data_IF_036284558259
#
_entry.id   IF_036284558259
#
_cell.length_a   1.000
_cell.length_b   1.000
_cell.length_c   1.000
_cell.angle_alpha   90.00
_cell.angle_beta   90.00
_cell.angle_gamma   90.00
#
_symmetry.space_group_name_H-M   'P 1'
#
loop_
_entity.id
_entity.type
_entity.pdbx_description
1 polymer ?
#
# COMPACT_ATOMS: atom_id res chain seq x y z
N UNK A 1 21.05 -34.33 23.23
CA UNK A 1 21.89 -33.40 22.35
C UNK A 1 20.69 -32.94 21.24
N UNK A 2 19.58 -31.67 21.60
CA UNK A 2 18.87 -31.34 20.66
C UNK A 2 18.31 -30.18 20.98
N UNK A 3 19.39 -29.30 19.79
CA UNK A 3 19.28 -28.25 19.81
C UNK A 3 19.05 -28.05 18.14
N UNK A 4 18.18 -26.99 17.96
CA UNK A 4 18.10 -26.58 16.00
C UNK A 4 16.61 -26.94 15.66
N UNK A 5 15.82 -26.32 15.95
CA UNK A 5 14.54 -25.64 14.63
C UNK A 5 13.81 -24.62 14.75
N UNK A 6 13.98 -23.71 15.75
CA UNK A 6 13.94 -22.13 15.38
C UNK A 6 14.34 -21.37 14.71
N UNK A 7 15.41 -21.49 13.96
CA UNK A 7 16.47 -20.73 13.23
C UNK A 7 15.84 -21.19 11.76
N UNK A 8 14.99 -21.86 11.26
CA UNK A 8 14.70 -22.06 9.68
C UNK A 8 13.22 -21.69 9.46
N UNK A 9 12.40 -21.54 10.37
CA UNK A 9 11.16 -20.75 9.96
C UNK A 9 11.04 -19.40 9.86
N UNK A 10 11.90 -18.69 10.13
CA UNK A 10 12.11 -17.05 9.73
C UNK A 10 13.35 -16.93 8.21
N UNK A 11 13.82 -18.31 8.35
CA UNK A 11 14.69 -17.69 7.30
C UNK A 11 14.16 -18.07 6.05
N UNK A 12 13.29 -19.10 6.02
CA UNK A 12 12.41 -19.51 5.12
C UNK A 12 11.57 -17.96 4.66
N UNK A 13 10.90 -17.93 5.77
CA UNK A 13 9.94 -16.50 5.46
C UNK A 13 10.52 -15.30 4.75
N UNK A 14 11.59 -15.04 5.37
CA UNK A 14 12.64 -14.23 4.77
C UNK A 14 12.55 -14.07 3.10
N UNK A 15 13.22 -15.29 2.66
CA UNK A 15 13.83 -15.62 1.42
C UNK A 15 12.22 -15.55 0.57
N UNK A 16 11.12 -15.81 0.87
CA UNK A 16 10.01 -15.72 0.14
C UNK A 16 9.61 -14.47 0.26
N UNK A 17 9.55 -13.88 0.80
CA UNK A 17 9.00 -12.40 1.21
C UNK A 17 10.03 -11.61 0.04
N UNK A 18 11.38 -11.53 0.10
CA UNK A 18 12.21 -11.21 -0.87
C UNK A 18 12.06 -11.43 -2.12
N UNK A 19 11.72 -12.94 -2.07
CA UNK A 19 11.50 -12.87 -3.35
C UNK A 19 10.42 -12.54 -4.13
N UNK A 20 9.29 -12.43 -3.49
CA UNK A 20 7.87 -11.55 -4.11
C UNK A 20 8.42 -9.85 -4.61
N UNK A 21 8.77 -9.70 -3.51
CA UNK A 21 8.86 -8.06 -3.56
C UNK A 21 10.15 -8.14 -4.83
N UNK A 22 11.17 -8.60 -4.72
CA UNK A 22 12.14 -8.74 -5.98
C UNK A 22 11.05 -8.70 -7.41
N UNK A 23 10.07 -9.94 -7.28
CA UNK A 23 9.45 -10.10 -8.82
C UNK A 23 8.27 -8.91 -8.85
N UNK A 24 7.67 -8.14 -7.80
CA UNK A 24 7.04 -6.95 -8.37
C UNK A 24 7.98 -5.96 -8.63
N UNK A 25 9.41 -6.14 -8.19
CA UNK A 25 9.78 -4.34 -8.58
C UNK A 25 10.39 -4.70 -10.04
N UNK A 26 10.59 -6.43 -10.86
CA UNK A 26 11.00 -6.59 -12.21
C UNK A 26 9.79 -6.37 -13.35
N UNK A 27 8.16 -6.11 -12.53
CA UNK A 27 7.02 -6.07 -13.98
C UNK A 27 6.74 -4.67 -13.69
N UNK A 28 6.57 -4.41 -14.80
CA UNK A 28 6.10 -3.09 -15.79
C UNK A 28 4.63 -2.74 -14.99
N UNK A 29 4.09 -1.39 -15.06
CA UNK A 29 2.92 -1.08 -14.87
C UNK A 29 1.49 -2.15 -15.09
N UNK A 30 1.57 -2.28 -16.32
CA UNK A 30 0.99 -3.36 -17.28
C UNK A 30 0.93 -4.93 -16.43
N UNK A 31 1.60 -5.31 -16.40
CA UNK A 31 2.06 -6.53 -15.57
C UNK A 31 1.36 -6.65 -13.82
N UNK A 32 1.79 -5.26 -13.70
CA UNK A 32 1.52 -5.35 -11.81
C UNK A 32 0.18 -5.31 -12.17
N UNK A 33 -0.63 -4.50 -12.64
CA UNK A 33 -1.95 -4.50 -13.15
C UNK A 33 -2.43 -5.81 -13.37
N UNK A 34 -2.06 -6.51 -14.46
CA UNK A 34 -2.82 -8.20 -14.91
C UNK A 34 -2.20 -8.95 -13.33
N UNK A 35 -1.69 -8.73 -12.58
CA UNK A 35 -1.35 -9.77 -11.39
C UNK A 35 -2.33 -9.38 -10.40
N UNK A 36 -2.44 -7.66 -10.32
CA UNK A 36 -3.65 -7.64 -9.29
C UNK A 36 -5.07 -7.92 -9.73
N UNK A 37 -5.31 -8.32 -10.33
CA UNK A 37 -6.55 -9.06 -11.04
C UNK A 37 -7.00 -9.88 -10.84
N UNK A 38 -5.40 -11.45 -10.47
CA UNK A 38 -5.67 -12.23 -10.37
C UNK A 38 -5.33 -12.45 -8.74
N UNK A 39 -5.20 -11.28 -7.81
CA UNK A 39 -4.95 -11.93 -6.16
C UNK A 39 -6.34 -11.70 -5.89
N UNK A 40 -7.00 -11.84 -4.57
CA UNK A 40 -7.09 -11.71 -3.74
C UNK A 40 -7.16 -11.04 -2.55
N UNK A 41 -8.23 -10.51 -2.02
CA UNK A 41 -8.36 -9.10 -1.26
C UNK A 41 -7.85 -9.78 0.05
N UNK A 42 -6.97 -8.49 0.52
CA UNK A 42 -6.65 -9.19 2.63
C UNK A 42 -7.94 -8.93 3.21
N UNK A 43 -7.86 -9.95 4.21
CA UNK A 43 -8.67 -9.53 5.07
C UNK A 43 -8.13 -8.06 6.43
N UNK A 44 -9.01 -7.81 6.59
CA UNK A 44 -9.19 -6.63 8.05
C UNK A 44 -7.75 -6.82 8.98
N UNK A 45 -8.15 -8.14 9.64
CA UNK A 45 -6.76 -8.54 10.76
C UNK A 45 -5.53 -8.90 10.03
N UNK A 46 -5.53 -9.40 8.74
CA UNK A 46 -4.38 -9.15 7.62
C UNK A 46 -3.61 -8.06 7.57
N UNK A 47 -4.41 -6.56 7.86
CA UNK A 47 -4.05 -5.55 7.72
C UNK A 47 -3.97 -4.89 8.58
N UNK A 48 -3.79 -5.39 9.81
CA UNK A 48 -3.57 -4.48 11.11
C UNK A 48 -2.30 -4.30 11.55
N UNK A 49 -1.81 -3.59 11.64
CA UNK A 49 -0.38 -2.69 11.93
C UNK A 49 -0.29 -1.52 10.87
N UNK A 50 1.53 -1.77 11.13
CA UNK A 50 1.92 -0.50 10.22
C UNK A 50 2.74 -1.70 8.93
N UNK A 51 2.81 -0.97 7.65
CA UNK A 51 3.75 -1.73 6.38
C UNK A 51 4.44 -0.72 6.10
N UNK A 52 5.72 -1.48 5.68
CA UNK A 52 6.76 -0.54 4.87
C UNK A 52 6.05 0.09 4.00
N UNK A 53 6.42 0.91 3.23
CA UNK A 53 6.14 0.96 1.38
C UNK A 53 6.62 1.37 0.59
N UNK A 54 6.93 0.86 -0.62
CA UNK A 54 7.56 1.10 -1.44
C UNK A 54 6.90 1.26 -3.01
N UNK A 55 7.07 2.29 -3.62
CA UNK A 55 6.80 2.55 -4.72
C UNK A 55 7.23 1.95 -5.92
N UNK A 56 6.24 1.22 -6.86
CA UNK A 56 6.94 -0.08 -8.04
C UNK A 56 7.24 0.74 -9.15
N UNK A 57 7.07 0.52 -10.52
CA UNK A 57 7.77 0.94 -11.48
C UNK A 57 6.36 1.90 -11.92
N UNK A 58 6.04 3.11 -12.85
CA UNK A 58 5.21 3.38 -12.76
C UNK A 58 5.13 3.97 -14.78
N UNK A 59 6.25 3.10 -15.26
CA UNK A 59 6.16 2.84 -16.56
C UNK A 59 7.02 3.81 -17.10
N UNK A 60 7.99 3.93 -16.32
CA UNK A 60 8.96 4.85 -17.55
C UNK A 60 9.30 6.15 -16.37
N UNK A 61 10.24 7.06 -16.91
CA UNK A 61 11.24 8.08 -16.27
C UNK A 61 9.95 8.96 -16.02
N UNK A 62 9.23 9.33 -16.70
CA UNK A 62 8.48 10.88 -16.56
C UNK A 62 7.18 10.47 -15.38
N UNK A 63 6.69 9.16 -15.81
CA UNK A 63 5.65 8.74 -14.68
C UNK A 63 6.30 8.34 -13.28
N UNK A 64 7.19 8.36 -13.28
CA UNK A 64 8.43 7.76 -11.92
C UNK A 64 8.50 8.89 -11.34
N UNK A 65 8.93 10.71 -12.15
CA UNK A 65 9.01 11.39 -11.50
C UNK A 65 7.53 11.88 -11.21
N UNK A 66 6.04 11.85 -12.02
CA UNK A 66 5.25 12.34 -11.39
C UNK A 66 4.73 11.36 -9.83
N UNK A 67 5.27 10.24 -9.97
CA UNK A 67 5.33 9.44 -8.94
C UNK A 67 5.67 9.38 -7.88
N UNK A 68 7.08 10.29 -8.10
CA UNK A 68 7.68 11.01 -7.16
C UNK A 68 7.34 12.09 -6.73
N UNK A 69 6.66 12.96 -7.17
CA UNK A 69 6.31 14.55 -7.22
C UNK A 69 4.71 14.02 -6.00
N UNK A 70 4.26 12.75 -6.31
CA UNK A 70 2.85 12.42 -5.48
C UNK A 70 3.12 12.06 -4.05
N UNK A 71 4.46 11.10 -3.93
CA UNK A 71 4.63 10.64 -2.72
C UNK A 71 6.05 10.98 -1.97
N UNK A 72 6.65 12.18 -2.61
CA UNK A 72 8.14 12.80 -2.39
C UNK A 72 7.58 14.20 -2.44
N UNK A 73 7.07 14.94 -1.44
CA UNK A 73 7.23 16.28 -1.68
C UNK A 73 7.90 16.71 -0.06
N UNK A 74 8.74 17.10 -0.63
CA UNK A 74 10.18 17.00 0.05
C UNK A 74 10.30 18.80 0.82
N UNK A 75 8.74 19.32 0.00
CA UNK A 75 8.99 20.73 1.61
C UNK A 75 7.58 20.19 2.16
N UNK A 76 6.90 19.62 1.99
CA UNK A 76 5.29 19.40 2.91
C UNK A 76 5.86 18.14 3.92
N UNK A 77 6.07 16.78 3.48
CA UNK A 77 6.06 15.89 4.14
C UNK A 77 6.91 14.57 3.96
N UNK A 78 7.95 14.58 3.03
CA UNK A 78 9.18 14.11 3.28
C UNK A 78 9.09 12.51 2.77
N UNK A 79 9.99 11.71 2.79
CA UNK A 79 9.94 10.62 2.20
C UNK A 79 8.37 9.62 2.55
N UNK A 80 7.94 9.25 1.56
CA UNK A 80 7.09 8.47 1.85
C UNK A 80 7.61 6.65 2.44
N UNK A 81 6.79 6.36 3.77
CA UNK A 81 7.72 5.21 4.71
C UNK A 81 6.56 4.24 4.21
N UNK A 82 5.34 4.02 4.77
CA UNK A 82 4.52 3.45 5.27
C UNK A 82 3.03 3.49 5.46
N UNK A 83 1.99 2.57 5.42
CA UNK A 83 0.84 2.70 5.42
C UNK A 83 0.72 2.13 6.73
N UNK A 84 -0.37 2.80 7.54
CA UNK A 84 -1.00 1.83 8.74
C UNK A 84 -2.73 1.76 8.64
N UNK A 85 -2.73 0.63 9.55
CA UNK A 85 -4.56 0.58 9.47
C UNK A 85 -4.56 -0.54 11.03
N UNK A 86 -6.05 -0.46 11.33
CA UNK A 86 -6.54 -0.62 12.58
C UNK A 86 -7.34 -1.42 12.10
N UNK A 87 -7.90 -2.57 12.98
CA UNK A 87 -9.04 -3.85 13.16
C UNK A 87 -10.06 -3.49 12.49
N UNK A 88 -10.43 -3.80 11.33
CA UNK A 88 -11.93 -3.18 11.68
C UNK A 88 -13.14 -3.95 12.30
N UNK A 89 -14.13 -3.21 12.84
CA UNK A 89 -15.39 -3.06 12.99
C UNK A 89 -16.50 -3.03 11.84
N UNK A 90 -17.27 -3.89 11.89
CA UNK A 90 -18.29 -4.11 10.53
C UNK A 90 -17.78 -3.42 9.51
N UNK A 91 -17.16 -4.37 8.95
CA UNK A 91 -16.15 -4.00 7.46
C UNK A 91 -15.99 -2.95 7.32
N UNK A 92 -15.60 -1.54 7.79
CA UNK A 92 -14.92 -0.83 8.40
C UNK A 92 -13.84 0.04 9.05
N UNK A 93 -12.61 0.55 8.66
CA UNK A 93 -11.40 0.75 9.26
C UNK A 93 -11.25 1.94 9.42
N UNK A 94 -9.64 2.16 9.77
CA UNK A 94 -9.04 3.61 9.22
C UNK A 94 -8.16 3.71 9.65
N UNK A 95 -7.30 3.98 8.74
CA UNK A 95 -5.40 3.92 8.44
C UNK A 95 -4.78 5.57 8.40
N UNK A 96 -3.79 5.54 8.32
CA UNK A 96 -2.84 6.76 7.64
C UNK A 96 -1.55 6.57 6.80
N UNK A 97 -1.21 7.08 6.60
CA UNK A 97 0.62 7.37 5.53
C UNK A 97 1.22 7.57 6.42
N UNK A 98 2.99 7.20 6.49
CA UNK A 98 3.81 7.88 7.72
C UNK A 98 4.81 8.15 6.66
N UNK A 99 5.55 9.75 6.89
CA UNK A 99 6.52 9.97 6.02
C UNK A 99 8.09 10.18 6.91
N UNK A 100 8.98 9.92 6.62
CA UNK A 100 10.25 10.41 6.92
C UNK A 100 10.49 12.27 6.71
N UNK A 101 10.23 13.05 7.42
CA UNK A 101 10.76 14.43 7.51
C UNK A 101 12.01 14.98 8.63
N UNK A 102 12.77 14.94 7.57
CA UNK A 102 14.30 15.13 8.76
C UNK A 102 14.18 14.43 9.70
N UNK A 103 14.73 12.99 9.43
CA UNK A 103 14.64 12.29 10.45
C UNK A 103 13.24 11.41 11.73
N UNK A 104 12.72 12.63 11.51
CA UNK A 104 11.05 12.12 12.32
C UNK A 104 10.30 11.80 11.74
N UNK A 105 9.57 10.32 12.02
CA UNK A 105 8.16 9.72 11.51
C UNK A 105 7.35 11.11 11.42
N UNK A 106 6.20 11.31 10.43
CA UNK A 106 5.16 12.24 10.76
C UNK A 106 4.13 11.20 10.14
N UNK A 107 2.81 10.92 11.02
CA UNK A 107 1.80 10.37 10.70
C UNK A 107 1.02 11.06 10.16
N UNK A 108 0.53 10.58 8.73
CA UNK A 108 -0.50 11.87 7.89
C UNK A 108 -1.28 11.44 6.65
N UNK A 109 -2.67 11.79 6.59
CA UNK A 109 -3.54 11.29 5.08
C UNK A 109 -4.22 10.52 5.74
N UNK A 110 -4.52 10.75 6.78
CA UNK A 110 -6.17 9.80 7.38
C UNK A 110 -7.08 9.20 6.21
N UNK A 111 -7.42 8.05 6.31
CA UNK A 111 -8.34 7.18 5.38
C UNK A 111 -9.08 6.39 5.84
N UNK A 112 -10.73 6.38 5.50
CA UNK A 112 -11.20 5.18 5.63
C UNK A 112 -10.91 3.96 5.15
N UNK A 113 -10.99 2.81 5.58
CA UNK A 113 -10.46 1.59 4.55
C UNK A 113 -11.87 0.68 4.75
N UNK A 114 -12.67 -0.05 3.95
CA UNK A 114 -13.02 -1.04 3.75
C UNK A 114 -13.15 -2.06 2.55
N UNK A 115 -13.59 -3.03 2.64
CA UNK A 115 -14.23 -3.99 1.90
C UNK A 115 -15.13 -3.89 0.78
N UNK A 116 -14.25 -3.16 -0.77
CA UNK A 116 -15.24 -3.10 -2.20
C UNK A 116 -15.24 -3.53 -3.18
N UNK A 117 -15.38 -3.12 -4.06
CA UNK A 117 -15.50 -4.00 -5.10
C UNK A 117 -14.55 -3.25 -6.31
N UNK A 118 -13.68 -3.98 -6.48
CA UNK A 118 -11.91 -3.30 -7.06
C UNK A 118 -12.50 -2.06 -8.68
N UNK A 119 -12.50 -1.29 -9.32
CA UNK A 119 -12.74 -0.55 -10.46
C UNK A 119 -12.49 -1.25 -11.47
N UNK A 120 -11.19 -1.96 -11.50
CA UNK A 120 -10.26 -2.94 -12.32
C UNK A 120 -10.98 -4.21 -13.17
N UNK A 121 -11.58 -4.70 -12.12
CA UNK A 121 -12.40 -6.17 -11.95
C UNK A 121 -13.34 -6.39 -11.36
N UNK A 122 -13.90 -5.30 -11.22
CA UNK A 122 -15.18 -5.70 -9.73
C UNK A 122 -15.23 -6.85 -9.00
N UNK A 123 -14.25 -7.31 -8.24
CA UNK A 123 -13.90 -8.51 -7.62
C UNK A 123 -13.59 -7.84 -6.33
N UNK A 124 -13.69 -8.52 -4.93
CA UNK A 124 -13.18 -7.73 -3.49
C UNK A 124 -11.89 -7.43 -3.82
N UNK A 125 -11.70 -5.91 -3.04
CA UNK A 125 -10.72 -5.64 -2.71
C UNK A 125 -10.72 -4.75 -1.33
N UNK A 126 -9.31 -4.19 -0.56
CA UNK A 126 -9.34 -3.34 0.19
C UNK A 126 -9.05 -2.50 0.22
N UNK A 127 -10.17 -1.28 -0.10
CA UNK A 127 -9.96 -0.18 -0.51
C UNK A 127 -9.34 0.82 0.39
N UNK A 128 -8.74 2.19 0.43
CA UNK A 128 -8.62 2.94 0.99
C UNK A 128 -9.17 4.32 0.35
N UNK A 129 -10.03 5.16 1.17
CA UNK A 129 -10.72 6.69 0.33
C UNK A 129 -10.42 7.57 1.49
N UNK A 130 -9.80 7.98 0.97
CA UNK A 130 -9.16 9.34 1.12
C UNK A 130 -9.86 10.71 1.66
N UNK A 131 -10.87 10.61 0.64
CA UNK A 131 -12.18 11.60 0.62
C UNK A 131 -13.09 11.66 1.91
N UNK A 132 -12.58 10.53 2.69
CA UNK A 132 -13.31 10.52 4.04
C UNK A 132 -12.60 11.93 5.57
N UNK A 133 -11.67 12.46 4.65
CA UNK A 133 -11.37 13.53 5.77
C UNK A 133 -10.82 14.30 4.67
N UNK A 134 -10.74 15.89 5.18
CA UNK A 134 -10.80 16.99 4.65
C UNK A 134 -8.55 17.65 4.10
N UNK A 135 -8.42 16.00 3.51
CA UNK A 135 -7.07 16.18 3.19
C UNK A 135 -6.55 16.68 1.62
N UNK A 136 -5.29 16.91 1.38
CA UNK A 136 -5.04 16.88 0.12
C UNK A 136 -4.93 15.69 -1.22
N UNK A 137 -5.18 14.50 -0.54
CA UNK A 137 -5.45 13.37 -1.46
C UNK A 137 -7.01 13.85 -1.41
N UNK A 138 -7.59 14.25 -0.58
CA UNK A 138 -9.37 13.86 -1.15
C UNK A 138 -9.43 14.92 -1.76
N UNK A 139 -8.99 15.98 -2.27
CA UNK A 139 -8.95 17.14 -3.18
C UNK A 139 -8.76 16.73 -4.50
N UNK A 140 -7.47 15.49 -4.63
CA UNK A 140 -7.24 14.90 -5.93
C UNK A 140 -8.05 13.35 -6.55
N UNK A 141 -9.08 13.54 -5.14
CA UNK A 141 -9.82 12.77 -5.00
C UNK A 141 -9.33 11.01 -4.99
N UNK A 142 -7.99 10.72 -4.32
CA UNK A 142 -7.20 9.54 -4.11
C UNK A 142 -7.85 8.23 -3.57
N UNK A 143 -7.86 7.25 -4.32
CA UNK A 143 -8.21 5.93 -3.48
C UNK A 143 -6.85 4.79 -4.00
N UNK A 144 -6.34 4.27 -3.27
CA UNK A 144 -5.81 2.76 -2.54
C UNK A 144 -6.29 1.86 -3.14
N UNK A 145 -6.20 0.65 -3.84
CA UNK A 145 -6.92 -0.62 -3.62
C UNK A 145 -5.75 -1.81 -3.48
N UNK A 146 -6.08 -2.59 -2.79
CA UNK A 146 -5.15 -3.61 -1.88
C UNK A 146 -5.20 -5.25 -2.30
N UNK A 147 -4.45 -5.59 -2.85
CA UNK A 147 -4.42 -7.11 -2.67
C UNK A 147 -3.59 -7.91 -2.34
N UNK A 148 -3.48 -8.80 -1.37
CA UNK A 148 -2.30 -9.99 -0.80
C UNK A 148 -1.68 -10.84 -2.09
N UNK A 149 -0.87 -10.46 -2.05
CA UNK A 149 0.30 -11.09 -3.15
C UNK A 149 0.65 -12.73 -2.13
N UNK A 150 1.44 -12.05 -1.00
CA UNK A 150 1.59 -13.50 0.14
C UNK A 150 1.31 -12.92 1.63
N UNK A 151 1.70 -13.89 2.22
CA UNK A 151 1.44 -13.29 3.43
C UNK A 151 3.28 -12.06 3.61
N UNK A 152 2.45 -11.14 4.46
CA UNK A 152 3.53 -9.89 4.40
C UNK A 152 4.20 -9.41 3.16
N UNK A 153 3.42 -9.63 2.02
CA UNK A 153 3.43 -8.84 1.01
C UNK A 153 2.34 -8.82 0.19
N UNK A 154 1.78 -7.64 0.15
CA UNK A 154 0.84 -7.01 -0.30
C UNK A 154 0.93 -5.61 -1.44
N UNK A 155 0.00 -5.60 -2.67
CA UNK A 155 0.26 -5.12 -4.10
C UNK A 155 -0.88 -4.39 -3.91
N UNK A 156 -0.54 -2.88 -3.68
CA UNK A 156 -1.58 -1.47 -4.33
C UNK A 156 -1.67 -0.97 -5.55
N UNK A 157 -2.49 -0.76 -5.93
CA UNK A 157 -3.11 0.24 -6.97
C UNK A 157 -3.57 1.39 -6.33
N UNK A 158 -2.48 2.60 -6.30
CA UNK A 158 -3.46 3.76 -6.20
C UNK A 158 -3.75 4.64 -7.51
N UNK A 159 -4.97 5.13 -7.73
CA UNK A 159 -5.81 6.41 -8.13
C UNK A 159 -5.97 7.51 -7.95
N UNK A 160 -5.85 8.51 -9.06
CA UNK A 160 -6.31 10.13 -9.08
C UNK A 160 -6.77 10.35 -9.95
N UNK A 161 -7.87 11.37 -9.69
CA UNK A 161 -8.34 12.24 -10.71
C UNK A 161 -9.97 12.38 -10.93
N UNK A 162 -10.03 13.45 -11.88
CA UNK A 162 -11.43 14.22 -11.72
C UNK A 162 -12.20 13.69 -12.95
N UNK A 163 -11.52 12.36 -13.58
CA UNK A 163 -12.10 12.02 -15.00
C UNK A 163 -12.06 10.71 -14.64
N UNK A 164 -13.31 10.12 -15.62
CA UNK A 164 -13.24 8.83 -15.68
C UNK A 164 -11.91 7.97 -16.29
N UNK A 165 -11.17 8.26 -16.71
CA UNK A 165 -9.96 7.85 -17.22
C UNK A 165 -9.11 7.91 -16.31
N UNK A 166 -8.67 9.12 -15.64
CA UNK A 166 -7.74 9.48 -15.20
C UNK A 166 -8.06 8.49 -13.49
N UNK A 167 -8.96 8.29 -13.49
CA UNK A 167 -9.68 7.27 -12.59
C UNK A 167 -9.51 5.33 -12.67
N UNK A 168 -8.92 5.58 -14.08
CA UNK A 168 -8.28 3.95 -14.21
C UNK A 168 -6.43 4.34 -14.25
N UNK A 169 -6.18 5.41 -14.22
CA UNK A 169 -4.61 4.92 -14.75
C UNK A 169 -4.42 4.59 -12.95
N UNK A 170 -3.06 3.22 -13.67
CA UNK A 170 -2.67 2.98 -12.23
C UNK A 170 -1.67 3.64 -11.26
N UNK A 171 -1.52 3.77 -10.04
CA UNK A 171 -0.17 3.66 -9.38
C UNK A 171 0.23 3.19 -8.78
N UNK A 172 1.41 1.97 -8.70
CA UNK A 172 1.21 0.75 -8.25
C UNK A 172 2.45 1.01 -7.08
N UNK A 173 2.44 0.49 -5.96
CA UNK A 173 2.98 0.50 -4.81
C UNK A 173 3.30 -1.04 -4.32
N UNK A 174 3.91 -1.62 -3.38
CA UNK A 174 3.72 -2.70 -2.54
C UNK A 174 4.18 -1.90 -0.91
N UNK A 175 3.19 -2.84 -0.08
CA UNK A 175 3.37 -2.84 1.56
C UNK A 175 4.25 -4.22 1.82
N UNK A 176 4.77 -4.44 2.65
CA UNK A 176 5.90 -4.83 3.58
C UNK A 176 5.60 -4.76 4.90
N UNK A 177 4.96 -6.32 6.28
CA UNK A 177 4.86 -6.21 7.19
C UNK A 177 3.57 -6.53 7.54
N UNK A 178 2.93 -6.85 8.79
CA UNK A 178 2.84 -5.58 9.89
C UNK A 178 4.71 -5.33 9.77
N UNK A 179 5.67 -4.50 9.95
CA UNK A 179 6.91 -3.82 10.70
C UNK A 179 6.37 -3.49 12.19
N UNK A 180 4.95 -3.25 12.71
CA UNK A 180 4.62 -2.49 14.11
C UNK A 180 3.49 -2.13 14.13
N UNK A 181 2.80 -2.32 15.39
CA UNK A 181 1.72 -1.64 15.93
C UNK A 181 1.15 -0.86 14.79
N UNK A 182 -0.32 -0.32 15.16
CA UNK A 182 -0.91 0.79 14.38
C UNK A 182 -0.58 2.22 15.63
N UNK A 183 -0.22 3.05 15.30
CA UNK A 183 0.69 4.67 16.29
C UNK A 183 -0.28 5.90 16.37
N UNK A 184 -1.69 5.75 15.62
CA UNK A 184 -2.21 7.27 15.29
C UNK A 184 -2.26 8.31 14.17
N UNK A 185 -2.27 8.93 14.09
CA UNK A 185 -1.95 9.70 12.78
C UNK A 185 -1.80 11.46 14.27
N UNK A 186 -0.64 11.71 13.70
CA UNK A 186 0.12 12.79 14.44
C UNK A 186 -0.91 14.45 14.46
#
# INVERSE_FOLDING_TARGET
MIRSTHANLKTFHNTTTITALSMLKQKNTAELLALFKILDAPTFNEMDGEYNAELLDFGGQIPNIIGKLCTYEPVLNGKWLSKAFTPGSNNISYGYNAFNKFGKVIRKYPMRTEMALSRFDSKPIFQLTYSAYPTLLAKINMIDEIRKVEEGIYLGIGTVGFTKKQRMTPLPFCLIGPTSDFAGVD
#
